data_IF_223110056741
#
_entry.id   IF_223110056741
#
_cell.length_a   1.000
_cell.length_b   1.000
_cell.length_c   1.000
_cell.angle_alpha   90.00
_cell.angle_beta   90.00
_cell.angle_gamma   90.00
#
_symmetry.space_group_name_H-M   'P 1'
#
loop_
_entity.id
_entity.type
_entity.pdbx_description
1 polymer ?
#
# COMPACT_ATOMS: atom_id res chain seq x y z
N UNK A 1 0.20 2.65 -24.24
CA UNK A 1 -0.39 1.70 -25.69
C UNK A 1 0.42 0.73 -25.70
N UNK A 2 -0.16 0.00 -25.82
CA UNK A 2 0.14 -2.05 -25.41
C UNK A 2 0.62 -2.57 -26.76
N UNK A 3 1.29 -3.94 -26.53
CA UNK A 3 1.46 -5.05 -27.40
C UNK A 3 2.23 -6.22 -26.66
N UNK A 4 1.50 -7.29 -26.66
CA UNK A 4 2.01 -8.64 -26.53
C UNK A 4 2.57 -9.95 -26.12
N UNK A 5 1.29 -10.42 -25.38
CA UNK A 5 1.41 -12.00 -25.09
C UNK A 5 2.25 -12.55 -25.28
N UNK A 6 1.99 -14.26 -24.62
CA UNK A 6 3.28 -14.80 -25.01
C UNK A 6 3.49 -16.54 -25.67
N UNK A 7 4.74 -16.75 -25.14
CA UNK A 7 4.73 -18.44 -25.19
C UNK A 7 6.33 -18.72 -24.67
N UNK A 8 6.02 -19.75 -23.40
CA UNK A 8 6.20 -21.02 -22.85
C UNK A 8 7.95 -21.50 -23.82
N UNK A 9 8.76 -22.22 -23.20
CA UNK A 9 9.06 -22.66 -22.49
C UNK A 9 10.69 -23.74 -22.52
N UNK A 10 10.91 -24.14 -21.30
CA UNK A 10 12.52 -24.83 -21.15
C UNK A 10 13.29 -25.20 -20.23
N UNK A 11 12.59 -26.35 -19.31
CA UNK A 11 13.34 -26.52 -18.17
C UNK A 11 15.04 -27.44 -18.48
N UNK A 12 15.55 -27.34 -16.98
CA UNK A 12 16.84 -28.05 -16.62
C UNK A 12 18.31 -27.66 -16.68
N UNK A 13 18.70 -28.07 -15.83
CA UNK A 13 19.42 -29.14 -14.84
C UNK A 13 20.75 -28.40 -14.10
N UNK A 14 20.49 -28.61 -13.05
CA UNK A 14 21.61 -28.50 -11.87
C UNK A 14 22.29 -29.42 -11.31
N UNK A 15 23.90 -30.10 -11.36
CA UNK A 15 23.94 -31.49 -11.33
C UNK A 15 24.84 -30.75 -9.80
N UNK A 16 24.45 -31.99 -8.73
CA UNK A 16 25.89 -32.28 -8.02
C UNK A 16 26.85 -31.79 -7.08
N UNK A 17 26.80 -32.20 -5.76
CA UNK A 17 28.57 -32.58 -5.05
C UNK A 17 28.85 -31.92 -3.99
N UNK A 18 28.12 -32.28 -2.43
CA UNK A 18 28.96 -33.19 -1.83
C UNK A 18 29.99 -32.30 -1.34
N UNK A 19 29.88 -32.83 0.17
CA UNK A 19 31.48 -33.12 1.14
C UNK A 19 31.49 -32.00 2.09
N UNK A 20 30.75 -32.30 3.56
CA UNK A 20 31.60 -32.54 4.99
C UNK A 20 32.64 -32.41 4.58
N UNK A 21 33.02 -31.37 6.15
CA UNK A 21 34.34 -32.16 7.14
C UNK A 21 34.12 -31.86 8.42
N UNK A 22 34.07 -32.90 9.53
CA UNK A 22 34.27 -32.82 10.81
C UNK A 22 35.05 -32.85 11.41
N UNK A 23 35.56 -31.48 12.49
CA UNK A 23 36.52 -31.69 13.64
C UNK A 23 37.79 -31.34 13.65
N UNK A 24 38.59 -30.43 14.62
CA UNK A 24 39.44 -30.69 15.27
C UNK A 24 39.40 -30.21 16.67
N UNK A 25 39.13 -31.15 17.76
CA UNK A 25 39.58 -30.55 18.81
C UNK A 25 40.44 -29.87 19.90
N UNK A 26 40.72 -29.24 21.00
CA UNK A 26 41.66 -29.73 21.97
C UNK A 26 42.42 -27.94 22.35
N UNK A 27 41.95 -27.61 23.40
CA UNK A 27 42.57 -27.54 24.56
C UNK A 27 41.66 -26.75 26.28
N UNK A 28 42.31 -28.33 27.21
CA UNK A 28 42.80 -28.30 28.05
C UNK A 28 41.76 -27.78 29.54
N UNK A 29 41.14 -28.22 30.22
CA UNK A 29 40.56 -28.12 31.64
C UNK A 29 41.40 -26.93 32.30
N UNK A 30 40.67 -25.98 32.97
CA UNK A 30 40.42 -25.68 34.55
C UNK A 30 39.13 -25.06 35.10
N UNK A 31 39.09 -25.36 36.33
CA UNK A 31 37.93 -24.43 37.00
C UNK A 31 36.23 -25.07 36.81
N UNK A 32 35.85 -26.29 37.22
CA UNK A 32 34.65 -26.97 37.95
C UNK A 32 34.37 -26.47 39.47
N UNK A 33 33.43 -25.27 39.20
CA UNK A 33 33.04 -24.41 40.66
C UNK A 33 32.22 -23.15 40.09
N UNK A 34 30.92 -23.22 39.51
CA UNK A 34 30.00 -22.45 39.69
C UNK A 34 28.93 -22.76 39.57
N UNK A 35 27.99 -23.23 40.16
CA UNK A 35 26.46 -23.59 39.97
C UNK A 35 26.19 -22.45 40.15
N UNK A 36 24.55 -22.23 39.22
CA UNK A 36 23.87 -21.55 39.54
C UNK A 36 23.50 -20.25 40.26
N UNK A 37 23.83 -18.86 39.52
CA UNK A 37 22.29 -18.09 40.24
C UNK A 37 21.84 -17.32 38.86
N UNK A 38 20.91 -17.80 38.58
CA UNK A 38 19.78 -17.10 37.56
C UNK A 38 18.66 -16.19 38.37
N UNK A 39 18.90 -14.98 38.00
CA UNK A 39 18.05 -14.21 39.05
C UNK A 39 16.71 -14.59 38.84
N UNK A 40 15.99 -14.38 39.54
CA UNK A 40 14.55 -14.62 39.47
C UNK A 40 13.47 -14.39 38.10
N UNK A 41 12.80 -14.96 37.69
CA UNK A 41 11.92 -14.10 36.69
C UNK A 41 10.91 -13.63 36.68
N UNK A 42 10.88 -12.86 37.89
CA UNK A 42 9.80 -11.87 38.56
C UNK A 42 9.83 -10.33 38.54
N UNK A 43 11.08 -10.00 37.63
CA UNK A 43 10.97 -8.80 37.01
C UNK A 43 11.23 -8.53 35.82
N UNK A 44 10.94 -9.42 34.82
CA UNK A 44 10.33 -9.29 33.12
C UNK A 44 9.27 -9.23 33.30
N UNK A 45 8.12 -9.59 34.15
CA UNK A 45 6.49 -9.23 34.22
C UNK A 45 6.37 -7.48 34.92
N UNK A 46 7.19 -6.98 35.64
CA UNK A 46 7.46 -5.44 36.18
C UNK A 46 7.32 -4.65 34.97
N UNK A 47 9.02 -5.02 34.24
CA UNK A 47 9.54 -4.65 32.52
C UNK A 47 8.64 -4.49 31.59
N UNK A 48 7.97 -5.68 31.57
CA UNK A 48 6.79 -5.86 30.51
C UNK A 48 5.83 -5.33 31.16
N UNK A 49 5.08 -4.60 32.32
CA UNK A 49 4.16 -4.18 32.88
C UNK A 49 4.69 -2.66 32.46
N UNK A 50 6.03 -2.27 32.80
CA UNK A 50 6.44 -0.56 32.80
C UNK A 50 5.94 -0.31 31.15
N UNK A 51 7.07 -1.15 30.17
CA UNK A 51 6.96 -1.18 29.05
C UNK A 51 5.36 -0.99 28.36
N UNK A 52 4.42 -1.81 28.99
CA UNK A 52 3.23 -1.82 28.60
C UNK A 52 2.12 -0.74 28.82
N UNK A 53 3.07 -0.11 29.97
CA UNK A 53 1.93 1.17 30.78
C UNK A 53 2.60 2.28 30.09
N UNK A 54 3.53 2.22 29.19
CA UNK A 54 3.80 3.10 28.28
C UNK A 54 3.25 3.02 26.62
N UNK A 55 2.41 1.57 26.65
CA UNK A 55 1.61 1.35 25.82
C UNK A 55 0.28 1.75 25.47
N UNK A 56 0.29 2.95 26.16
CA UNK A 56 -1.27 3.18 25.54
C UNK A 56 -1.83 4.65 25.21
N UNK A 57 0.23 4.88 24.71
CA UNK A 57 0.12 6.45 24.22
C UNK A 57 0.51 5.32 22.42
N UNK A 58 -1.13 5.29 22.43
CA UNK A 58 -1.52 5.04 20.87
C UNK A 58 -0.60 6.22 19.86
N UNK A 59 0.68 5.61 19.15
CA UNK A 59 1.34 6.39 18.21
C UNK A 59 -0.08 7.66 17.24
N UNK A 60 -0.36 8.94 18.07
CA UNK A 60 -1.71 9.43 17.22
C UNK A 60 -1.43 9.88 15.91
N UNK A 61 -0.23 10.44 15.88
CA UNK A 61 0.73 10.65 14.67
C UNK A 61 0.31 9.36 13.44
N UNK A 62 0.45 8.04 13.68
CA UNK A 62 0.06 7.04 12.63
C UNK A 62 -0.98 6.68 12.25
N UNK A 63 -2.14 7.12 13.30
CA UNK A 63 -3.93 7.42 12.76
C UNK A 63 -3.95 8.45 12.22
N UNK A 64 -3.33 9.51 11.80
CA UNK A 64 -3.18 10.64 11.30
C UNK A 64 -2.90 10.37 9.61
N UNK A 65 -1.65 9.60 10.07
CA UNK A 65 -0.97 9.45 8.65
C UNK A 65 -1.39 7.99 8.06
N UNK A 66 -2.60 6.99 8.66
CA UNK A 66 -2.98 6.14 8.09
C UNK A 66 -4.40 7.05 7.65
N UNK A 67 -5.26 7.87 7.84
CA UNK A 67 -6.45 8.03 7.64
C UNK A 67 -6.26 8.95 6.30
N UNK A 68 -4.55 10.11 6.62
CA UNK A 68 -4.27 11.03 5.15
C UNK A 68 -4.21 10.44 4.18
N UNK A 69 -3.68 8.95 4.05
CA UNK A 69 -3.57 8.16 3.05
C UNK A 69 -4.61 7.82 2.42
N UNK A 70 -5.93 7.39 3.41
CA UNK A 70 -7.52 7.15 3.36
C UNK A 70 -8.04 8.63 2.01
N UNK A 71 -7.40 9.48 2.93
CA UNK A 71 -8.11 10.84 1.82
C UNK A 71 -7.68 10.75 0.65
N UNK A 72 -6.25 10.20 0.81
CA UNK A 72 -5.35 10.40 -0.84
C UNK A 72 -6.13 9.16 -1.82
N UNK A 73 -6.47 7.73 -1.18
CA UNK A 73 -7.32 7.06 -2.11
C UNK A 73 -8.53 7.91 -2.32
N UNK A 74 -9.29 8.55 -1.42
CA UNK A 74 -10.92 9.21 -2.40
C UNK A 74 -10.81 10.12 -3.75
N UNK A 75 -9.18 11.26 -2.64
CA UNK A 75 -9.06 12.07 -3.95
C UNK A 75 -8.31 11.37 -5.61
N UNK A 76 -7.75 10.49 -5.21
CA UNK A 76 -7.16 9.66 -6.35
C UNK A 76 -8.68 9.29 -7.49
N UNK A 77 -9.20 8.59 -7.09
CA UNK A 77 -10.33 8.09 -7.22
C UNK A 77 -11.36 9.28 -8.23
N UNK A 78 -11.29 10.01 -7.05
CA UNK A 78 -12.04 11.52 -7.49
C UNK A 78 -11.58 12.06 -8.75
N UNK A 79 -9.88 12.36 -8.58
CA UNK A 79 -9.43 12.47 -10.44
C UNK A 79 -9.37 11.75 -11.27
N UNK A 80 -9.50 10.46 -11.04
CA UNK A 80 -9.21 9.36 -12.50
C UNK A 80 -10.60 9.71 -13.16
N UNK A 81 -11.43 10.32 -13.49
CA UNK A 81 -12.52 11.17 -14.40
C UNK A 81 -11.93 12.15 -15.06
N UNK A 82 -11.35 12.46 -14.65
CA UNK A 82 -10.52 14.15 -15.30
C UNK A 82 -9.64 14.48 -16.29
N UNK A 83 -8.19 13.32 -15.97
CA UNK A 83 -6.46 13.73 -16.54
C UNK A 83 -7.17 14.05 -17.98
N UNK A 84 -5.99 14.09 -18.63
CA UNK A 84 -5.94 14.14 -19.86
C UNK A 84 -5.67 12.86 -20.78
N UNK A 85 -4.99 12.22 -19.77
CA UNK A 85 -4.57 10.60 -20.21
C UNK A 85 -6.27 9.77 -19.93
N UNK A 86 -7.08 10.09 -19.95
CA UNK A 86 -7.92 9.45 -19.57
C UNK A 86 -8.90 9.06 -20.74
N UNK A 87 -9.10 7.62 -20.85
CA UNK A 87 -9.32 6.39 -21.88
C UNK A 87 -11.16 6.11 -21.48
N UNK A 88 -11.67 6.12 -22.28
CA UNK A 88 -13.49 5.12 -22.31
C UNK A 88 -13.06 4.63 -22.93
N UNK A 89 -13.81 3.05 -22.89
CA UNK A 89 -13.97 2.12 -23.79
C UNK A 89 -15.74 1.95 -23.41
N UNK A 90 -16.50 2.06 -24.60
CA UNK A 90 -18.06 1.56 -24.11
C UNK A 90 -17.95 -0.03 -24.07
N UNK A 91 -17.57 -0.28 -25.27
CA UNK A 91 -17.28 -1.65 -25.13
C UNK A 91 -17.20 -2.65 -24.22
N UNK A 92 -16.26 -2.52 -23.70
CA UNK A 92 -15.94 -3.26 -22.38
C UNK A 92 -15.10 -1.83 -21.51
N UNK A 93 -15.80 -1.00 -20.64
CA UNK A 93 -16.11 -0.26 -19.49
C UNK A 93 -14.90 -0.51 -18.51
N UNK A 94 -14.45 -1.92 -17.94
CA UNK A 94 -13.44 -2.27 -17.43
C UNK A 94 -11.62 -1.93 -18.31
N UNK A 95 -11.38 -1.93 -19.60
CA UNK A 95 -10.48 -1.52 -19.92
C UNK A 95 -10.19 0.20 -20.22
N UNK A 96 -11.53 0.75 -19.52
CA UNK A 96 -11.15 2.15 -19.36
C UNK A 96 -10.40 2.23 -18.38
N UNK A 97 -9.96 3.93 -18.17
CA UNK A 97 -9.09 4.40 -16.97
C UNK A 97 -9.81 4.43 -15.55
N UNK A 98 -11.09 4.64 -15.76
CA UNK A 98 -12.28 4.93 -14.76
C UNK A 98 -13.28 4.34 -15.86
N UNK A 99 -14.52 4.09 -14.34
CA UNK A 99 -15.76 3.81 -14.91
C UNK A 99 -16.86 5.26 -15.14
N UNK A 100 -15.76 6.22 -14.87
CA UNK A 100 -16.79 7.20 -15.52
C UNK A 100 -15.34 8.04 -15.81
N UNK A 101 -15.56 9.01 -17.09
CA UNK A 101 -14.69 9.45 -18.19
C UNK A 101 -15.23 10.89 -18.59
N UNK A 102 -14.87 11.89 -18.07
CA UNK A 102 -15.63 13.46 -18.57
C UNK A 102 -14.86 14.39 -19.50
N UNK A 103 -15.81 14.51 -20.47
CA UNK A 103 -14.67 15.49 -21.10
C UNK A 103 -14.07 16.86 -20.74
N UNK A 104 -14.40 17.13 -19.99
CA UNK A 104 -13.39 17.99 -19.74
C UNK A 104 -12.26 17.70 -18.99
N UNK A 105 -10.95 17.56 -19.53
CA UNK A 105 -9.81 17.55 -19.66
C UNK A 105 -8.92 18.44 -18.31
N UNK A 106 -8.03 18.02 -17.29
CA UNK A 106 -7.09 19.02 -16.90
C UNK A 106 -6.05 18.44 -15.87
N UNK A 107 -4.52 18.50 -17.14
CA UNK A 107 -3.50 18.17 -17.11
C UNK A 107 -2.61 18.31 -15.59
N UNK A 108 -3.30 19.38 -14.54
CA UNK A 108 -2.91 19.12 -13.44
C UNK A 108 -3.23 18.12 -12.61
N UNK A 109 -4.72 17.58 -13.01
CA UNK A 109 -4.77 15.93 -12.71
C UNK A 109 -3.66 15.04 -12.71
N UNK A 110 -3.02 15.01 -13.65
CA UNK A 110 -1.97 14.11 -14.15
C UNK A 110 -0.92 14.26 -13.36
N UNK A 111 -0.47 15.49 -13.18
CA UNK A 111 0.43 15.72 -12.16
C UNK A 111 0.12 15.42 -10.51
N UNK A 112 -0.90 15.53 -10.39
CA UNK A 112 -1.63 14.82 -8.72
C UNK A 112 -1.50 13.03 -8.89
N UNK A 113 -2.35 12.73 -9.76
CA UNK A 113 -2.28 11.23 -10.26
C UNK A 113 -0.99 10.75 -9.96
N UNK A 114 -0.23 10.73 -10.84
CA UNK A 114 1.50 10.61 -10.86
C UNK A 114 2.14 10.64 -10.09
N UNK A 115 2.07 11.93 -9.07
CA UNK A 115 2.66 12.05 -7.67
C UNK A 115 1.65 10.66 -6.57
N UNK A 116 0.54 11.13 -6.57
CA UNK A 116 0.35 10.02 -5.61
C UNK A 116 0.37 8.78 -5.69
N UNK A 117 0.23 8.61 -6.75
CA UNK A 117 0.49 6.53 -7.59
C UNK A 117 2.13 6.41 -7.13
N UNK A 118 3.09 6.89 -6.59
CA UNK A 118 4.17 6.53 -6.30
C UNK A 118 4.62 6.08 -4.79
N UNK A 119 3.44 6.56 -3.89
CA UNK A 119 3.66 6.29 -2.83
C UNK A 119 2.63 6.01 -1.81
N UNK A 120 1.29 6.37 -2.23
CA UNK A 120 0.61 6.08 -0.93
C UNK A 120 0.22 4.41 -1.18
N UNK A 121 -0.18 3.77 -1.88
CA UNK A 121 -0.68 2.41 -1.92
C UNK A 121 0.59 1.22 -0.99
N UNK A 122 2.12 1.96 -1.62
CA UNK A 122 3.12 1.25 -0.75
C UNK A 122 3.29 1.84 1.11
N UNK A 123 3.20 2.84 0.90
CA UNK A 123 3.06 3.80 2.60
C UNK A 123 1.83 2.98 3.13
N UNK A 124 0.21 2.55 2.99
CA UNK A 124 -0.50 1.74 3.10
C UNK A 124 -0.40 0.24 3.73
N UNK A 125 0.57 -0.47 2.63
CA UNK A 125 0.84 -1.88 3.14
C UNK A 125 1.84 -1.57 4.37
N UNK A 126 2.91 -0.69 4.04
CA UNK A 126 4.08 -0.81 5.27
C UNK A 126 3.36 -0.20 6.96
N UNK A 127 2.31 0.91 6.46
CA UNK A 127 1.08 0.92 7.77
C UNK A 127 0.51 0.06 8.29
N UNK A 128 -0.04 -0.98 7.58
CA UNK A 128 -0.75 -2.39 7.44
C UNK A 128 0.39 -3.00 8.49
N UNK A 129 1.38 -3.76 8.08
CA UNK A 129 2.74 -4.18 8.50
C UNK A 129 2.73 -4.24 10.02
N UNK A 130 2.79 -2.60 10.51
CA UNK A 130 3.42 -2.74 11.48
C UNK A 130 3.01 -3.29 12.45
N UNK A 131 1.75 -3.40 12.67
CA UNK A 131 0.90 -4.31 13.67
C UNK A 131 0.60 -5.71 13.69
N UNK A 132 1.58 -6.21 12.57
CA UNK A 132 1.25 -7.78 11.77
C UNK A 132 2.12 -8.42 12.91
N UNK A 133 3.78 -8.02 13.30
CA UNK A 133 3.92 -9.11 14.47
C UNK A 133 3.93 -9.02 15.63
N UNK A 134 3.10 -8.07 15.95
CA UNK A 134 2.44 -8.16 17.68
C UNK A 134 1.14 -8.60 17.37
N UNK A 135 0.68 -8.52 16.70
CA UNK A 135 -1.03 -9.27 16.48
C UNK A 135 -0.44 -10.51 16.51
N UNK A 136 0.73 -11.48 15.87
CA UNK A 136 0.59 -13.05 16.06
C UNK A 136 1.66 -13.55 17.35
N UNK A 137 2.14 -12.41 17.76
CA UNK A 137 2.84 -12.52 18.96
C UNK A 137 1.71 -12.73 20.46
N UNK A 138 1.01 -11.74 20.28
CA UNK A 138 -0.26 -11.52 21.88
C UNK A 138 -1.11 -12.34 21.40
N UNK A 139 -1.65 -12.94 19.83
CA UNK A 139 -2.82 -13.50 19.67
C UNK A 139 -2.32 -15.26 19.33
N UNK A 140 -1.72 -15.38 19.30
CA UNK A 140 -1.21 -16.41 18.26
C UNK A 140 -1.96 -16.85 16.98
N UNK A 141 -1.19 -17.76 16.00
CA UNK A 141 -1.94 -17.90 14.63
C UNK A 141 -2.98 -18.14 14.11
N UNK A 142 -4.03 -18.70 14.60
CA UNK A 142 -5.27 -18.69 14.51
C UNK A 142 -6.44 -17.73 14.90
N UNK A 143 -6.27 -17.35 16.04
CA UNK A 143 -6.41 -15.83 16.79
C UNK A 143 -6.22 -14.61 15.43
N UNK A 144 -4.94 -14.43 15.18
CA UNK A 144 -4.82 -13.70 14.21
C UNK A 144 -5.19 -14.00 12.76
N UNK A 145 -5.02 -14.89 12.31
CA UNK A 145 -6.41 -15.45 11.44
C UNK A 145 -7.50 -14.92 11.24
N UNK A 146 -8.06 -15.37 12.22
CA UNK A 146 -10.00 -15.31 12.68
C UNK A 146 -9.84 -13.95 12.60
N UNK A 147 -9.56 -12.76 12.87
CA UNK A 147 -9.56 -11.32 13.52
C UNK A 147 -9.79 -10.92 12.44
N UNK A 148 -8.17 -11.19 11.70
CA UNK A 148 -7.87 -10.26 10.15
C UNK A 148 -8.78 -10.87 9.01
N UNK A 149 -9.72 -11.93 8.87
CA UNK A 149 -10.56 -12.59 7.99
C UNK A 149 -12.27 -11.69 8.59
N UNK A 150 -12.23 -11.38 9.60
CA UNK A 150 -13.29 -10.59 9.94
C UNK A 150 -13.25 -9.58 9.75
N UNK A 151 -11.75 -8.31 9.78
CA UNK A 151 -11.69 -7.12 10.07
C UNK A 151 -11.82 -7.25 8.38
N UNK A 152 -11.47 -7.86 7.74
CA UNK A 152 -10.82 -7.13 5.96
C UNK A 152 -11.77 -8.44 5.25
N UNK A 153 -11.52 -10.09 4.99
CA UNK A 153 -12.07 -10.69 4.44
C UNK A 153 -13.61 -10.43 4.38
N UNK A 154 -14.37 -10.20 5.55
CA UNK A 154 -15.64 -9.82 5.53
C UNK A 154 -16.33 -8.46 4.63
N UNK A 155 -15.25 -7.30 5.28
CA UNK A 155 -15.27 -6.07 4.05
C UNK A 155 -15.61 -5.95 3.15
N UNK A 156 -14.35 -7.10 2.40
CA UNK A 156 -14.08 -7.25 1.26
C UNK A 156 -15.08 -7.84 0.57
N UNK A 157 -15.72 -8.85 1.10
CA UNK A 157 -16.75 -9.74 0.15
C UNK A 157 -17.70 -9.00 -0.04
N UNK A 158 -18.57 -8.02 1.18
CA UNK A 158 -19.27 -7.16 1.02
C UNK A 158 -18.91 -6.07 0.04
N UNK A 159 -17.87 -5.50 -0.08
CA UNK A 159 -17.84 -4.50 -0.95
C UNK A 159 -17.52 -5.50 -2.57
N UNK A 160 -16.83 -6.23 -2.65
CA UNK A 160 -17.01 -6.76 -3.95
C UNK A 160 -18.67 -7.62 -4.19
N UNK A 161 -19.01 -8.10 -3.59
CA UNK A 161 -20.40 -8.49 -4.45
C UNK A 161 -21.93 -7.38 -3.96
N UNK A 162 -21.83 -6.15 -3.21
CA UNK A 162 -22.92 -5.58 -3.57
C UNK A 162 -22.04 -3.72 -3.70
N UNK A 163 -20.69 -3.39 -3.03
CA UNK A 163 -20.58 -1.97 -3.83
C UNK A 163 -20.07 -1.68 -4.40
N UNK A 164 -18.96 -2.35 -5.21
CA UNK A 164 -18.41 -2.66 -6.68
C UNK A 164 -19.81 -2.73 -7.69
N UNK A 165 -20.70 -3.45 -7.88
CA UNK A 165 -21.38 -3.46 -8.73
C UNK A 165 -22.44 -2.32 -8.53
N UNK A 166 -22.79 -1.71 -7.57
CA UNK A 166 -23.10 -0.71 -7.21
C UNK A 166 -22.40 0.60 -7.85
N UNK A 167 -21.42 0.60 -7.73
CA UNK A 167 -20.11 1.55 -8.42
C UNK A 167 -20.13 1.46 -9.81
N UNK A 168 -20.61 0.35 -10.53
CA UNK A 168 -20.34 0.51 -11.79
C UNK A 168 -21.93 0.47 -12.32
N UNK A 169 -23.07 0.64 -11.92
CA UNK A 169 -24.22 0.63 -12.40
C UNK A 169 -24.27 2.22 -13.03
N UNK A 170 -23.93 3.38 -12.26
CA UNK A 170 -23.78 4.32 -13.56
C UNK A 170 -23.23 4.26 -14.95
N UNK A 171 -22.24 3.63 -15.36
CA UNK A 171 -21.42 3.64 -16.64
C UNK A 171 -22.11 2.50 -16.85
N UNK A 172 -22.56 1.20 -16.41
CA UNK A 172 -23.69 0.22 -17.42
C UNK A 172 -24.81 1.32 -18.29
N UNK A 173 -25.62 1.87 -17.18
CA UNK A 173 -26.49 3.25 -17.78
C UNK A 173 -26.10 3.58 -18.78
N UNK A 174 -24.94 4.49 -18.18
CA UNK A 174 -24.03 5.29 -19.39
C UNK A 174 -24.16 4.86 -20.98
N UNK A 175 -23.60 3.47 -20.92
CA UNK A 175 -23.37 2.67 -22.20
C UNK A 175 -24.81 1.82 -22.65
N UNK A 176 -25.53 1.64 -21.88
CA UNK A 176 -26.71 0.69 -21.79
C UNK A 176 -27.81 1.41 -22.37
N UNK A 177 -28.03 2.50 -21.54
CA UNK A 177 -29.14 3.22 -21.32
C UNK A 177 -30.07 2.20 -20.48
N UNK A 178 -29.94 1.05 -20.36
CA UNK A 178 -30.78 0.39 -19.95
C UNK A 178 -30.76 0.24 -17.90
N UNK A 179 -31.94 0.08 -17.44
CA UNK A 179 -31.77 0.03 -15.70
C UNK A 179 -32.36 -1.16 -15.39
N UNK A 180 -32.49 -2.88 -16.23
CA UNK A 180 -32.68 -3.85 -16.18
C UNK A 180 -31.51 -4.56 -15.44
N UNK A 181 -31.63 -5.05 -13.88
CA UNK A 181 -30.96 -5.49 -12.72
C UNK A 181 -30.32 -7.08 -13.81
N UNK A 182 -31.11 -7.83 -14.66
CA UNK A 182 -30.98 -8.79 -15.30
C UNK A 182 -29.56 -8.63 -15.69
N UNK A 183 -30.36 -7.92 -16.79
CA UNK A 183 -29.14 -7.11 -18.10
C UNK A 183 -27.82 -6.74 -17.16
N UNK A 184 -28.41 -6.11 -16.27
CA UNK A 184 -26.80 -5.27 -15.79
C UNK A 184 -25.63 -6.39 -15.26
N UNK A 185 -26.32 -7.63 -13.89
CA UNK A 185 -25.34 -8.83 -13.76
C UNK A 185 -24.75 -9.79 -14.65
N UNK A 186 -25.72 -9.77 -15.99
CA UNK A 186 -25.18 -10.38 -16.99
C UNK A 186 -23.68 -9.79 -17.78
N UNK A 187 -24.23 -8.91 -18.15
CA UNK A 187 -23.09 -7.36 -18.46
C UNK A 187 -22.08 -7.31 -17.46
N UNK A 188 -21.81 -7.33 -15.88
CA UNK A 188 -20.90 -7.00 -15.28
C UNK A 188 -20.18 -8.27 -14.73
N UNK A 189 -20.82 -9.21 -14.98
CA UNK A 189 -19.88 -10.53 -14.43
C UNK A 189 -19.55 -11.25 -16.07
N UNK A 190 -20.27 -11.67 -16.64
CA UNK A 190 -19.85 -12.25 -17.72
C UNK A 190 -19.12 -11.48 -19.27
N UNK A 191 -19.60 -10.05 -19.37
CA UNK A 191 -18.90 -9.62 -20.21
C UNK A 191 -17.78 -8.65 -20.02
N UNK A 192 -18.34 -8.10 -18.37
CA UNK A 192 -17.00 -7.31 -18.33
C UNK A 192 -16.28 -8.10 -16.81
N UNK A 193 -16.59 -9.10 -17.02
CA UNK A 193 -15.64 -10.32 -16.02
C UNK A 193 -15.58 -10.26 -14.53
N UNK A 194 -16.55 -9.52 -13.80
CA UNK A 194 -16.67 -8.91 -12.56
C UNK A 194 -15.17 -8.06 -12.25
N UNK A 195 -15.34 -6.97 -12.94
CA UNK A 195 -14.36 -6.03 -12.63
C UNK A 195 -13.66 -5.65 -11.31
N UNK A 196 -12.22 -5.85 -10.70
CA UNK A 196 -12.10 -5.03 -9.86
C UNK A 196 -12.36 -3.70 -9.45
N UNK A 197 -12.40 -3.84 -8.09
CA UNK A 197 -12.94 -2.82 -7.51
C UNK A 197 -11.89 -1.86 -6.57
N UNK A 198 -11.57 -0.88 -6.10
CA UNK A 198 -10.48 -0.42 -4.78
C UNK A 198 -9.99 -1.54 -3.71
N UNK A 199 -11.12 -2.65 -3.35
CA UNK A 199 -10.97 -3.53 -2.74
C UNK A 199 -10.07 -4.45 -2.64
N UNK A 200 -9.30 -4.79 -4.02
CA UNK A 200 -7.98 -5.14 -4.06
C UNK A 200 -7.03 -5.19 -3.38
N UNK A 201 -6.47 -4.47 -2.78
CA UNK A 201 -5.48 -4.11 -1.83
C UNK A 201 -5.82 -4.84 -0.13
N UNK A 202 -7.50 -4.93 -0.01
CA UNK A 202 -7.73 -5.69 1.29
C UNK A 202 -7.40 -7.11 1.04
N UNK A 203 -8.10 -8.05 -0.39
CA UNK A 203 -7.29 -9.01 -0.20
C UNK A 203 -6.22 -9.68 -0.33
N UNK A 204 -5.40 -8.36 -1.38
CA UNK A 204 -3.83 -8.52 -1.15
C UNK A 204 -3.18 -8.54 0.35
N UNK A 205 -4.06 -7.45 1.40
CA UNK A 205 -3.81 -7.62 2.97
C UNK A 205 -3.76 -8.64 3.24
N UNK A 206 -4.76 -9.48 3.31
CA UNK A 206 -5.17 -10.48 4.01
C UNK A 206 -4.15 -12.19 3.27
N UNK A 207 -3.82 -11.91 1.50
CA UNK A 207 -2.56 -13.19 1.24
C UNK A 207 -1.27 -12.85 2.04
N UNK A 208 -1.05 -11.51 2.31
CA UNK A 208 0.30 -10.92 2.36
C UNK A 208 0.47 -10.89 4.23
N UNK A 209 -1.02 -11.16 5.13
CA UNK A 209 -0.76 -11.79 6.34
C UNK A 209 -0.71 -13.25 6.29
N UNK A 210 -0.85 -13.68 5.02
CA UNK A 210 -0.98 -15.46 5.46
C UNK A 210 0.65 -15.69 5.04
N UNK A 211 1.06 -14.70 3.83
CA UNK A 211 2.61 -14.62 3.64
C UNK A 211 3.54 -14.64 5.14
N UNK A 212 2.99 -13.50 5.96
CA UNK A 212 3.96 -13.57 7.46
C UNK A 212 3.24 -14.49 7.77
N UNK A 213 2.03 -14.73 8.51
CA UNK A 213 2.11 -16.26 9.19
C UNK A 213 3.05 -17.32 8.98
N UNK A 214 2.91 -17.77 7.31
CA UNK A 214 3.88 -18.86 7.41
C UNK A 214 5.42 -18.22 8.00
N UNK A 215 5.72 -17.04 7.63
CA UNK A 215 7.01 -16.82 7.70
C UNK A 215 7.05 -16.89 9.62
N UNK A 216 6.41 -16.55 10.31
CA UNK A 216 6.21 -16.44 11.64
C UNK A 216 5.92 -17.83 12.39
N UNK A 217 5.14 -18.77 11.84
CA UNK A 217 5.26 -20.23 12.22
C UNK A 217 6.72 -21.22 12.00
N UNK A 218 7.54 -20.40 10.64
CA UNK A 218 8.80 -20.99 10.39
C UNK A 218 10.45 -21.12 10.90
N UNK A 219 9.88 -19.19 10.90
CA UNK A 219 10.93 -18.76 11.67
C UNK A 219 10.60 -17.25 11.97
N UNK A 220 9.88 -17.25 13.02
CA UNK A 220 9.60 -16.24 14.03
C UNK A 220 10.55 -15.63 14.27
N UNK A 221 12.14 -15.41 14.44
CA UNK A 221 12.92 -14.57 14.60
C UNK A 221 13.52 -13.63 13.65
N UNK A 222 13.03 -14.11 12.53
CA UNK A 222 13.25 -12.91 11.35
C UNK A 222 12.69 -12.07 11.75
N UNK A 223 11.47 -11.45 12.06
CA UNK A 223 10.79 -10.20 12.34
C UNK A 223 11.94 -9.50 12.82
N UNK A 224 12.61 -9.89 14.47
CA UNK A 224 13.08 -9.71 15.11
C UNK A 224 14.39 -9.50 14.96
N UNK A 225 14.98 -10.42 13.77
CA UNK A 225 16.64 -10.25 13.45
C UNK A 225 16.31 -9.25 12.37
N UNK A 226 15.46 -9.34 11.64
CA UNK A 226 15.95 -8.25 10.52
C UNK A 226 15.39 -6.28 11.10
N UNK A 227 14.28 -6.23 12.44
CA UNK A 227 14.16 -5.32 12.81
C UNK A 227 15.90 -4.74 13.71
N UNK A 228 16.15 -5.10 14.39
CA UNK A 228 17.42 -5.46 14.96
C UNK A 228 18.84 -4.98 13.68
N UNK A 229 18.75 -5.44 12.80
CA UNK A 229 19.58 -5.26 11.94
C UNK A 229 19.22 -3.85 11.28
N UNK A 230 17.91 -3.43 10.81
CA UNK A 230 17.48 -2.30 10.69
C UNK A 230 18.00 -1.34 11.64
N UNK A 231 17.87 -1.64 13.11
CA UNK A 231 18.43 -0.77 14.06
C UNK A 231 19.98 -0.66 14.09
N UNK A 232 20.12 -1.65 13.66
CA UNK A 232 21.99 -0.93 13.75
C UNK A 232 22.52 -0.34 12.69
N UNK A 233 21.84 -0.60 11.45
CA UNK A 233 21.98 0.42 9.81
C UNK A 233 21.46 1.48 10.36
N UNK A 234 20.71 1.86 11.26
CA UNK A 234 19.89 3.26 11.43
C UNK A 234 21.01 4.28 11.92
N UNK A 235 22.57 3.57 12.70
CA UNK A 235 23.47 4.65 12.86
C UNK A 235 24.45 4.91 11.94
N UNK A 236 23.90 4.71 10.01
CA UNK A 236 24.69 5.14 9.32
C UNK A 236 23.57 5.41 8.07
N UNK A 237 22.74 6.67 8.33
CA UNK A 237 21.68 6.27 7.72
C UNK A 237 21.49 6.70 5.92
N UNK A 238 22.41 7.25 5.42
CA UNK A 238 23.12 7.09 4.02
C UNK A 238 23.41 5.47 3.78
N UNK A 239 24.15 4.77 4.56
CA UNK A 239 23.91 3.34 4.20
C UNK A 239 22.59 2.87 4.24
N UNK A 240 22.11 2.69 4.84
CA UNK A 240 20.38 2.47 5.27
C UNK A 240 19.79 2.64 4.46
N UNK A 241 19.60 3.77 3.36
CA UNK A 241 18.80 4.93 2.28
C UNK A 241 19.21 3.76 1.54
N UNK A 242 20.91 3.30 0.97
CA UNK A 242 20.77 2.99 -0.14
C UNK A 242 20.45 0.81 -0.14
N UNK A 243 20.70 0.50 1.47
CA UNK A 243 20.36 -0.80 1.04
C UNK A 243 18.73 -0.98 1.22
N UNK A 244 17.98 0.20 1.37
CA UNK A 244 16.75 0.18 1.46
C UNK A 244 15.77 0.69 0.15
N UNK A 245 16.87 1.72 -1.03
CA UNK A 245 16.39 1.89 -2.16
C UNK A 245 16.68 0.54 -3.01
N UNK A 246 18.24 -0.23 -2.64
CA UNK A 246 18.38 -1.14 -3.37
C UNK A 246 17.30 -2.83 -3.42
N UNK A 247 16.75 -2.93 -2.18
CA UNK A 247 15.77 -3.89 -2.32
C UNK A 247 14.41 -3.52 -2.52
N UNK A 248 14.04 -1.97 -2.79
CA UNK A 248 12.65 -1.78 -2.98
C UNK A 248 13.02 -1.94 -4.99
N UNK A 249 14.01 -1.31 -5.40
CA UNK A 249 14.29 -1.69 -6.58
C UNK A 249 14.21 -2.59 -7.32
N UNK A 250 15.22 -4.11 -6.39
CA UNK A 250 15.26 -5.02 -7.01
C UNK A 250 13.73 -5.88 -6.80
N UNK A 251 12.41 -5.29 -5.81
CA UNK A 251 11.33 -5.95 -5.89
C UNK A 251 10.52 -5.47 -6.50
N UNK A 252 11.24 -4.30 -7.60
CA UNK A 252 9.74 -3.36 -8.70
C UNK A 252 10.97 -4.07 -10.35
N UNK A 253 12.01 -3.24 -10.05
CA UNK A 253 12.06 -3.44 -11.29
C UNK A 253 11.97 -4.54 -12.33
N UNK A 254 12.97 -6.21 -11.69
CA UNK A 254 12.81 -6.86 -12.61
C UNK A 254 11.56 -7.43 -13.08
N UNK A 255 10.45 -7.47 -12.40
CA UNK A 255 9.26 -8.22 -12.38
C UNK A 255 8.36 -6.75 -13.37
N UNK A 256 8.63 -5.26 -12.75
CA UNK A 256 8.12 -4.39 -14.03
C UNK A 256 8.52 -4.92 -15.90
N UNK A 257 9.82 -4.69 -15.84
CA UNK A 257 10.58 -4.94 -16.76
C UNK A 257 9.82 -6.46 -17.70
N UNK A 258 9.66 -7.61 -16.78
CA UNK A 258 9.47 -9.00 -17.01
C UNK A 258 7.61 -8.77 -18.03
N UNK A 259 6.82 -8.41 -17.28
CA UNK A 259 5.21 -8.27 -17.58
C UNK A 259 4.79 -7.07 -18.00
N UNK A 260 6.06 -5.49 -18.07
CA UNK A 260 5.62 -4.30 -18.32
C UNK A 260 4.89 -3.83 -17.08
N UNK A 261 4.88 -2.30 -17.36
CA UNK A 261 4.79 -1.18 -16.36
C UNK A 261 3.00 -1.31 -16.15
N UNK A 262 2.41 -0.83 -14.75
CA UNK A 262 1.56 -1.05 -15.24
C UNK A 262 0.27 -2.21 -15.11
N UNK A 263 1.22 -3.29 -15.36
CA UNK A 263 0.17 -4.41 -15.63
C UNK A 263 -0.44 -5.26 -14.74
N UNK A 264 -1.81 -5.40 -14.79
CA UNK A 264 -2.68 -5.73 -14.06
C UNK A 264 -2.63 -7.77 -14.02
N UNK A 265 -3.35 -8.61 -13.51
CA UNK A 265 -3.54 -9.55 -14.36
C UNK A 265 -4.72 -10.02 -15.14
N UNK A 266 -5.77 -9.45 -15.21
CA UNK A 266 -6.74 -9.07 -15.99
C UNK A 266 -7.69 -10.14 -16.26
N UNK A 267 -7.69 -11.61 -16.02
CA UNK A 267 -8.43 -12.35 -15.75
C UNK A 267 -9.14 -12.94 -14.36
N UNK A 268 -9.25 -12.48 -13.02
CA UNK A 268 -9.33 -12.71 -11.94
C UNK A 268 -10.16 -12.29 -11.49
N UNK A 269 -11.30 -11.67 -11.99
CA UNK A 269 -12.30 -10.96 -11.66
C UNK A 269 -12.05 -9.90 -10.32
N UNK A 270 -12.86 -10.05 -9.19
CA UNK A 270 -12.29 -9.30 -7.54
C UNK A 270 -11.21 -9.81 -7.10
N UNK A 271 -10.52 -10.61 -7.38
CA UNK A 271 -9.27 -11.25 -7.03
C UNK A 271 -7.70 -10.87 -7.89
N UNK A 272 -8.38 -9.48 -8.63
CA UNK A 272 -7.31 -8.97 -9.37
C UNK A 272 -6.45 -8.33 -8.49
N UNK A 273 -5.12 -7.79 -9.68
CA UNK A 273 -4.50 -6.78 -8.53
C UNK A 273 -3.25 -6.88 -9.54
N UNK A 274 -2.28 -5.59 -9.35
CA UNK A 274 -1.35 -4.88 -10.30
C UNK A 274 -0.03 -5.62 -9.98
N UNK A 275 -0.03 -6.73 -10.96
CA UNK A 275 0.83 -7.97 -10.81
C UNK A 275 2.64 -7.61 -10.70
N UNK A 276 2.80 -5.95 -11.88
CA UNK A 276 4.05 -5.07 -11.72
C UNK A 276 4.48 -4.88 -10.25
N UNK A 277 3.71 -4.60 -9.02
CA UNK A 277 3.87 -4.17 -8.14
C UNK A 277 3.41 -5.31 -7.49
N UNK A 278 3.66 -6.11 -7.44
CA UNK A 278 2.88 -7.35 -6.21
C UNK A 278 4.10 -7.44 -5.28
N UNK A 279 5.26 -7.87 -5.63
CA UNK A 279 6.69 -8.13 -4.84
C UNK A 279 6.82 -6.87 -4.37
N UNK A 280 6.96 -5.63 -4.60
CA UNK A 280 6.92 -4.04 -4.29
C UNK A 280 5.93 -3.98 -3.24
N UNK A 281 5.08 -4.42 -3.09
CA UNK A 281 3.58 -4.35 -1.86
C UNK A 281 4.35 -4.65 -0.94
N UNK A 282 4.47 -6.47 -1.21
CA UNK A 282 5.32 -7.17 -0.20
C UNK A 282 6.35 -6.98 0.44
N UNK A 283 7.11 -6.03 -0.46
CA UNK A 283 8.47 -5.54 0.63
C UNK A 283 8.09 -4.48 1.67
N UNK A 284 7.27 -3.59 0.92
CA UNK A 284 6.79 -2.61 2.27
C UNK A 284 6.45 -3.57 3.33
N UNK A 285 5.15 -4.19 3.09
CA UNK A 285 4.18 -5.08 4.07
C UNK A 285 5.42 -5.96 5.33
N UNK A 286 6.16 -6.46 4.46
CA UNK A 286 6.81 -7.19 5.49
C UNK A 286 8.32 -6.05 6.30
N UNK A 287 8.31 -5.10 5.50
CA UNK A 287 9.47 -3.97 6.22
C UNK A 287 8.61 -3.40 7.49
N UNK A 288 7.39 -3.19 7.27
CA UNK A 288 6.46 -2.74 8.47
C UNK A 288 6.13 -3.66 9.48
N UNK A 289 6.11 -5.29 8.89
CA UNK A 289 5.98 -5.94 10.63
C UNK A 289 7.42 -6.25 10.79
N UNK A 290 8.37 -6.16 9.92
CA UNK A 290 9.82 -5.82 10.90
C UNK A 290 10.49 -4.94 11.85
N UNK A 291 9.91 -3.36 11.58
CA UNK A 291 9.51 -2.89 12.15
C UNK A 291 9.13 -2.39 13.52
N UNK A 292 7.69 -3.46 12.91
CA UNK A 292 6.72 -3.05 14.35
C UNK A 292 7.14 -4.50 15.34
N UNK A 293 8.18 -5.48 14.57
CA UNK A 293 8.35 -6.04 15.58
C UNK A 293 9.63 -5.49 16.62
N UNK A 294 10.10 -4.13 16.39
CA UNK A 294 11.28 -3.38 17.52
C UNK A 294 10.78 -2.44 17.58
N UNK A 295 11.60 -1.63 18.53
CA UNK A 295 11.35 0.22 18.83
C UNK A 295 11.86 1.24 17.73
N UNK A 296 11.39 0.73 16.40
CA UNK A 296 11.59 1.52 15.29
C UNK A 296 11.41 3.01 15.73
N UNK A 297 10.49 3.56 16.37
CA UNK A 297 10.28 5.32 16.89
C UNK A 297 11.34 5.68 17.39
N UNK A 298 12.14 4.35 17.91
CA UNK A 298 13.53 5.36 18.75
C UNK A 298 14.44 5.28 17.85
N UNK A 299 14.88 4.34 17.37
CA UNK A 299 15.98 4.37 16.75
C UNK A 299 16.35 4.94 14.89
N UNK A 300 14.76 5.22 14.10
CA UNK A 300 14.66 6.31 13.33
C UNK A 300 14.62 7.62 13.61
N UNK A 301 14.02 8.01 14.61
CA UNK A 301 13.90 9.52 14.91
C UNK A 301 14.67 10.44 15.91
N UNK A 302 15.75 9.21 16.38
CA UNK A 302 16.64 9.83 17.23
C UNK A 302 16.97 10.94 16.50
N UNK A 303 18.02 11.90 17.03
CA UNK A 303 19.23 13.00 16.47
C UNK A 303 20.20 11.56 16.05
N UNK A 304 20.55 12.48 14.54
CA UNK A 304 21.50 12.13 13.80
C UNK A 304 21.23 10.49 12.98
N UNK A 305 19.86 10.01 13.47
CA UNK A 305 19.20 9.26 12.48
C UNK A 305 18.66 9.87 10.88
N UNK A 306 17.79 8.36 10.50
CA UNK A 306 17.39 8.99 9.18
C UNK A 306 15.99 9.84 8.92
N UNK A 307 15.34 10.09 9.80
CA UNK A 307 14.06 10.77 10.42
C UNK A 307 14.33 11.71 11.37
N UNK A 308 16.10 11.92 11.86
CA UNK A 308 16.15 13.20 12.93
C UNK A 308 16.97 14.35 12.59
N UNK A 309 16.19 14.59 11.44
CA UNK A 309 16.39 15.72 10.74
C UNK A 309 15.07 16.10 10.22
N UNK A 310 15.35 18.31 10.11
CA UNK A 310 13.74 18.73 10.24
C UNK A 310 12.97 17.78 9.16
N UNK A 311 11.43 18.11 8.74
CA UNK A 311 10.54 17.73 7.96
C UNK A 311 10.99 18.61 6.59
N UNK A 312 11.00 19.49 6.84
CA UNK A 312 11.85 20.95 5.61
C UNK A 312 12.59 20.12 4.81
N UNK A 313 14.11 19.01 5.39
CA UNK A 313 14.89 18.29 4.15
C UNK A 313 14.07 17.17 3.29
N UNK A 314 12.91 16.54 4.21
CA UNK A 314 12.23 15.78 3.64
C UNK A 314 11.38 15.82 2.48
N UNK A 315 10.96 17.46 2.78
CA UNK A 315 9.90 17.57 2.02
C UNK A 315 10.57 18.06 0.51
N UNK A 316 12.29 18.94 0.64
CA UNK A 316 13.03 19.38 -0.37
C UNK A 316 13.53 17.45 -1.21
N UNK A 317 13.71 16.86 -0.22
CA UNK A 317 14.29 15.73 -0.97
C UNK A 317 12.97 15.33 -1.62
N UNK A 318 11.42 15.43 -1.33
CA UNK A 318 10.46 14.59 -2.13
C UNK A 318 10.09 15.28 -3.14
N UNK A 319 10.28 16.68 -3.13
CA UNK A 319 10.30 17.86 -4.51
C UNK A 319 10.88 17.60 -4.88
N UNK A 320 12.22 17.51 -4.97
CA UNK A 320 13.77 17.05 -5.72
C UNK A 320 13.85 15.42 -6.75
N UNK A 321 13.14 14.40 -5.93
CA UNK A 321 12.99 13.68 -6.17
C UNK A 321 12.22 13.37 -7.37
N UNK A 322 10.69 13.90 -7.18
CA UNK A 322 9.37 14.32 -7.80
C UNK A 322 9.88 15.05 -9.13
N UNK A 323 10.28 15.80 -9.22
CA UNK A 323 10.73 16.62 -10.34
C UNK A 323 11.57 15.61 -10.67
N UNK A 324 12.94 15.04 -10.50
CA UNK A 324 13.57 14.48 -11.55
C UNK A 324 12.53 13.50 -11.77
N UNK A 325 11.74 12.69 -11.13
CA UNK A 325 10.73 11.56 -12.04
C UNK A 325 10.46 12.54 -13.11
N UNK A 326 9.37 12.99 -12.96
CA UNK A 326 8.52 14.22 -13.89
C UNK A 326 9.52 14.27 -15.24
N UNK A 327 10.61 15.03 -15.15
CA UNK A 327 11.69 15.30 -15.86
C UNK A 327 12.19 14.05 -16.91
N UNK A 328 12.45 13.04 -16.11
CA UNK A 328 12.70 11.72 -16.65
C UNK A 328 11.42 11.26 -17.80
N UNK A 329 10.12 10.90 -16.64
CA UNK A 329 9.04 10.33 -17.08
C UNK A 329 8.75 11.13 -18.40
N UNK A 330 8.92 12.45 -18.95
CA UNK A 330 8.37 12.89 -19.95
C UNK A 330 9.67 12.88 -21.03
N UNK A 331 10.82 13.21 -20.82
CA UNK A 331 11.68 13.25 -21.50
C UNK A 331 12.29 11.72 -22.27
N UNK A 332 12.29 10.83 -21.33
CA UNK A 332 12.13 9.30 -21.40
C UNK A 332 11.27 8.83 -22.87
N UNK A 333 10.12 9.68 -22.60
CA UNK A 333 8.92 8.85 -23.99
C UNK A 333 9.31 9.38 -24.58
N UNK A 334 9.86 10.82 -24.87
CA UNK A 334 10.37 11.62 -26.07
C UNK A 334 11.87 10.66 -26.26
N UNK A 335 12.80 10.60 -25.63
CA UNK A 335 13.93 9.75 -26.67
C UNK A 335 13.51 8.23 -26.61
N UNK A 336 12.72 7.55 -26.65
CA UNK A 336 12.42 6.32 -26.58
C UNK A 336 11.84 6.50 -28.42
N UNK A 337 10.99 7.45 -28.31
CA UNK A 337 10.10 7.72 -29.60
C UNK A 337 11.24 8.21 -30.78
N UNK A 338 12.06 9.10 -30.54
CA UNK A 338 13.37 9.75 -31.23
C UNK A 338 14.44 8.26 -31.44
N UNK A 339 14.45 7.20 -30.79
CA UNK A 339 15.68 6.21 -31.18
C UNK A 339 16.83 6.70 -30.33
N UNK A 340 16.69 7.85 -28.95
CA UNK A 340 18.07 7.87 -28.41
C UNK A 340 18.19 6.67 -27.19
N UNK A 341 16.92 6.00 -27.28
CA UNK A 341 16.75 4.75 -26.28
C UNK A 341 15.81 3.87 -26.31
N UNK A 342 16.26 2.49 -25.74
CA UNK A 342 15.53 1.55 -26.10
C UNK A 342 14.19 1.87 -25.45
N UNK A 343 13.01 1.00 -25.64
CA UNK A 343 12.03 1.12 -24.46
C UNK A 343 12.38 0.20 -23.38
N UNK A 344 13.13 -1.24 -23.13
CA UNK A 344 13.42 -1.67 -21.80
C UNK A 344 14.35 -0.49 -21.04
N UNK A 345 15.44 0.43 -21.49
CA UNK A 345 16.37 1.53 -21.20
C UNK A 345 15.29 2.50 -20.03
N UNK A 346 13.97 2.76 -21.19
CA UNK A 346 13.20 3.80 -20.37
C UNK A 346 12.40 3.28 -19.44
N UNK A 347 12.30 2.15 -19.59
CA UNK A 347 11.57 1.69 -18.11
C UNK A 347 11.86 1.05 -17.24
N UNK A 348 13.54 1.11 -17.42
CA UNK A 348 14.45 0.45 -16.57
C UNK A 348 14.78 2.16 -15.42
N UNK A 349 15.09 3.26 -16.57
CA UNK A 349 15.30 4.62 -16.29
C UNK A 349 13.98 4.88 -15.28
N UNK A 350 12.89 5.02 -15.93
CA UNK A 350 11.96 5.55 -15.28
C UNK A 350 11.44 4.75 -13.70
N UNK A 351 11.83 3.46 -13.64
CA UNK A 351 11.49 2.48 -12.33
C UNK A 351 12.37 3.19 -11.23
N UNK A 352 13.68 3.56 -11.51
CA UNK A 352 14.65 3.98 -11.14
C UNK A 352 14.58 4.90 -10.67
N UNK A 353 13.84 6.00 -10.70
CA UNK A 353 13.31 7.36 -9.93
C UNK A 353 11.89 7.63 -9.35
N UNK A 354 11.28 5.97 -10.22
CA UNK A 354 9.73 5.54 -9.64
C UNK A 354 9.99 5.37 -8.33
N UNK A 355 11.45 4.32 -7.64
CA UNK A 355 11.22 4.06 -6.38
C UNK A 355 11.98 4.85 -5.44
N UNK A 356 12.80 6.00 -6.28
CA UNK A 356 13.61 7.06 -5.36
C UNK A 356 12.58 8.19 -4.82
N UNK A 357 11.37 8.20 -5.77
CA UNK A 357 10.07 9.47 -5.41
C UNK A 357 9.08 8.92 -4.38
N UNK A 358 9.48 7.45 -4.90
CA UNK A 358 8.35 6.79 -3.50
C UNK A 358 8.86 6.62 -2.15
N UNK A 359 10.46 6.53 -1.95
CA UNK A 359 10.40 6.22 -0.97
C UNK A 359 10.92 7.84 -0.32
N UNK A 360 11.00 9.32 -1.62
CA UNK A 360 11.38 10.02 -0.51
C UNK A 360 9.78 10.92 -0.21
N UNK A 361 8.75 10.56 -0.82
CA UNK A 361 7.82 11.28 -0.71
C UNK A 361 7.03 9.91 0.97
N UNK A 362 7.44 9.01 0.69
CA UNK A 362 6.96 8.18 2.57
C UNK A 362 7.44 8.74 3.25
N UNK A 363 9.17 9.23 3.25
CA UNK A 363 9.64 9.37 4.45
C UNK A 363 9.41 10.96 4.46
N UNK A 364 8.74 12.16 3.63
CA UNK A 364 8.48 13.07 3.94
C UNK A 364 6.97 13.34 4.62
N UNK A 365 5.93 12.22 4.19
CA UNK A 365 4.86 11.83 5.22
C UNK A 365 4.80 11.85 6.73
N UNK A 366 6.15 10.65 6.63
CA UNK A 366 6.32 9.87 7.69
C UNK A 366 7.41 10.72 8.78
N UNK A 367 8.13 11.54 8.75
CA UNK A 367 8.63 13.18 9.09
C UNK A 367 7.63 14.46 9.60
N UNK A 368 6.38 14.35 7.99
CA UNK A 368 5.67 15.54 7.98
C UNK A 368 4.83 15.21 9.89
N UNK A 369 4.36 13.74 9.87
CA UNK A 369 2.82 13.21 10.31
C UNK A 369 3.84 13.27 11.70
N UNK A 370 4.71 12.44 11.77
CA UNK A 370 5.56 12.71 13.44
C UNK A 370 5.99 14.03 14.12
N UNK A 371 6.51 14.69 13.00
CA UNK A 371 7.30 16.01 13.76
C UNK A 371 5.87 17.39 13.80
N UNK A 372 5.34 16.85 13.21
CA UNK A 372 4.02 17.83 13.17
C UNK A 372 2.93 17.91 14.34
N UNK A 373 2.49 16.56 14.69
CA UNK A 373 1.33 15.61 15.15
C UNK A 373 1.89 15.69 16.87
N UNK A 374 1.43 16.73 17.53
CA UNK A 374 2.59 16.52 18.86
C UNK A 374 1.10 16.23 19.85
N UNK A 375 -0.54 17.05 19.39
CA UNK A 375 -1.07 16.99 19.80
C UNK A 375 -2.89 16.50 19.31
N UNK A 376 -3.22 15.69 19.70
CA UNK A 376 -4.93 15.51 19.39
C UNK A 376 -5.77 17.10 18.86
N UNK A 377 -6.34 16.52 17.52
CA UNK A 377 -7.33 16.85 16.75
C UNK A 377 -8.46 16.61 16.75
N UNK A 378 -9.45 17.10 17.28
CA UNK A 378 -10.82 16.41 17.46
C UNK A 378 -11.41 16.14 16.10
N UNK A 379 -11.85 17.02 14.80
CA UNK A 379 -12.48 16.72 13.76
C UNK A 379 -11.28 15.35 12.89
N UNK A 380 -9.65 15.50 13.32
CA UNK A 380 -8.94 14.45 12.52
C UNK A 380 -9.01 13.02 13.64
N UNK A 381 -9.37 13.04 14.82
CA UNK A 381 -9.80 11.87 15.58
C UNK A 381 -10.63 11.25 15.03
N UNK A 382 -12.29 11.94 14.50
CA UNK A 382 -12.99 11.40 13.99
C UNK A 382 -13.05 11.00 12.96
N UNK A 383 -12.44 11.65 12.00
CA UNK A 383 -11.93 10.87 10.56
C UNK A 383 -10.31 9.68 10.64
N UNK A 384 -9.79 9.62 11.55
CA UNK A 384 -9.02 8.67 11.84
C UNK A 384 -9.80 7.44 12.29
N UNK A 385 -11.16 7.47 13.24
CA UNK A 385 -12.11 6.39 13.57
C UNK A 385 -12.69 5.99 12.44
N UNK A 386 -12.57 6.54 11.90
CA UNK A 386 -13.83 6.26 9.94
C UNK A 386 -12.77 6.12 9.11
N UNK A 387 -11.85 6.15 9.21
CA UNK A 387 -10.89 5.99 8.10
C UNK A 387 -11.21 4.26 7.39
N UNK A 388 -11.41 3.23 7.53
CA UNK A 388 -11.33 2.06 6.86
C UNK A 388 -12.99 2.07 6.16
N UNK A 389 -13.98 2.53 7.21
CA UNK A 389 -15.15 2.36 6.80
C UNK A 389 -15.17 3.52 5.54
N UNK A 390 -14.54 4.77 5.60
CA UNK A 390 -14.71 5.46 4.67
C UNK A 390 -14.38 4.83 3.16
N UNK A 391 -12.78 4.14 3.20
CA UNK A 391 -12.52 3.52 2.62
C UNK A 391 -12.94 2.39 1.60
N UNK A 392 -13.81 1.59 2.53
CA UNK A 392 -15.21 0.56 1.89
C UNK A 392 -16.04 1.12 1.05
N UNK A 393 -16.21 2.52 1.56
CA UNK A 393 -17.79 2.76 0.56
C UNK A 393 -17.49 3.66 -0.35
N UNK A 394 -16.42 4.23 -0.71
CA UNK A 394 -16.25 5.60 -1.03
C UNK A 394 -16.56 5.35 -2.55
N UNK A 395 -16.37 4.05 -3.15
CA UNK A 395 -15.88 3.92 -4.16
C UNK A 395 -17.60 4.51 -5.40
N UNK A 396 -18.57 3.77 -4.85
CA UNK A 396 -20.20 4.23 -5.03
C UNK A 396 -20.24 5.70 -5.26
N UNK A 397 -19.65 6.30 -4.53
CA UNK A 397 -20.01 7.63 -3.71
C UNK A 397 -19.61 8.41 -4.96
N UNK A 398 -17.95 7.99 -5.18
CA UNK A 398 -17.39 8.86 -6.15
C UNK A 398 -17.56 8.49 -7.64
N UNK A 399 -18.15 7.20 -8.04
CA UNK A 399 -18.25 7.21 -9.49
C UNK A 399 -20.09 7.63 -9.95
N UNK A 400 -21.11 7.51 -8.76
CA UNK A 400 -22.49 8.31 -8.90
C UNK A 400 -22.27 9.62 -9.40
N UNK A 401 -21.04 10.40 -8.39
CA UNK A 401 -21.19 12.18 -8.68
C UNK A 401 -20.17 12.60 -9.63
N UNK A 402 -19.56 11.35 -9.88
CA UNK A 402 -18.91 11.60 -11.36
C UNK A 402 -20.19 11.49 -12.63
N UNK A 403 -20.66 10.42 -12.58
CA UNK A 403 -21.95 10.74 -13.09
C UNK A 403 -22.50 11.95 -13.48
N UNK A 404 -23.04 12.34 -12.48
CA UNK A 404 -24.07 13.15 -11.87
C UNK A 404 -23.60 14.49 -12.47
N UNK A 405 -21.86 14.70 -13.01
CA UNK A 405 -21.42 15.82 -13.30
C UNK A 405 -21.56 15.52 -14.85
N UNK A 406 -21.63 14.71 -15.46
CA UNK A 406 -21.36 14.42 -17.01
C UNK A 406 -21.57 15.64 -17.63
N UNK A 407 -22.98 15.77 -17.71
CA UNK A 407 -23.21 17.16 -18.24
C UNK A 407 -23.15 18.14 -17.98
N UNK A 408 -22.81 18.85 -16.71
CA UNK A 408 -22.54 19.79 -16.52
C UNK A 408 -20.74 20.35 -16.89
N UNK A 409 -21.84 21.61 -17.30
CA UNK A 409 -20.18 22.05 -18.36
C UNK A 409 -19.43 23.31 -17.56
N UNK A 410 -18.91 22.66 -16.64
CA UNK A 410 -17.75 23.47 -15.43
C UNK A 410 -16.47 22.63 -15.63
N UNK A 411 -15.38 23.90 -15.39
CA UNK A 411 -14.22 23.22 -15.38
C UNK A 411 -13.98 21.47 -14.25
N UNK A 412 -12.98 20.75 -15.14
CA UNK A 412 -12.81 19.51 -14.76
C UNK A 412 -12.33 19.68 -13.26
N UNK A 413 -11.59 21.15 -12.53
CA UNK A 413 -11.22 21.25 -11.31
C UNK A 413 -11.94 21.48 -10.25
N UNK A 414 -13.27 21.72 -10.81
CA UNK A 414 -14.08 22.28 -10.09
C UNK A 414 -14.93 20.97 -9.72
N UNK A 415 -15.24 20.04 -10.87
CA UNK A 415 -15.56 18.89 -11.08
C UNK A 415 -14.90 18.07 -10.24
N UNK A 416 -13.89 17.96 -10.01
CA UNK A 416 -12.79 17.39 -9.06
C UNK A 416 -13.05 17.58 -7.69
N UNK A 417 -13.17 19.08 -7.18
CA UNK A 417 -13.42 19.73 -5.37
C UNK A 417 -15.10 19.19 -5.46
N UNK A 418 -15.68 18.74 -6.26
CA UNK A 418 -17.01 18.66 -5.98
C UNK A 418 -17.23 17.43 -5.43
N UNK A 419 -16.95 16.26 -6.27
CA UNK A 419 -16.50 15.42 -6.31
C UNK A 419 -15.90 14.38 -5.04
N UNK A 420 -14.57 14.75 -4.67
CA UNK A 420 -13.86 14.76 -3.44
C UNK A 420 -14.41 15.06 -2.21
N UNK A 421 -14.92 16.34 -2.29
CA UNK A 421 -15.43 16.65 -1.11
C UNK A 421 -16.65 16.09 -1.14
N UNK A 422 -17.53 16.16 -1.74
CA UNK A 422 -19.03 15.17 -1.84
C UNK A 422 -18.58 13.64 -0.97
N UNK A 423 -17.78 13.04 -1.96
CA UNK A 423 -17.27 11.89 -1.95
C UNK A 423 -16.69 11.36 -0.28
N UNK A 424 -16.06 12.49 0.13
CA UNK A 424 -15.37 12.29 1.47
C UNK A 424 -16.69 12.63 2.47
N UNK A 425 -17.25 13.40 2.47
CA UNK A 425 -18.50 13.87 3.47
C UNK A 425 -19.58 12.44 3.53
N UNK A 426 -20.26 11.63 2.32
CA UNK A 426 -20.65 11.19 2.66
C UNK A 426 -20.35 9.78 2.72
N UNK A 427 -19.12 9.56 2.18
CA UNK A 427 -17.96 8.26 3.08
C UNK A 427 -18.10 8.82 4.22
N UNK A 428 -17.74 9.35 5.04
CA UNK A 428 -17.57 9.42 6.52
C UNK A 428 -19.09 9.54 7.18
N UNK A 429 -19.80 10.07 6.61
CA UNK A 429 -21.24 9.63 7.06
C UNK A 429 -21.69 8.90 7.36
N UNK A 430 -21.99 8.17 6.10
CA UNK A 430 -22.30 6.49 6.18
C UNK A 430 -21.08 5.83 6.85
N UNK A 431 -19.84 5.61 6.88
CA UNK A 431 -19.07 5.17 8.10
C UNK A 431 -19.96 5.27 9.62
N UNK A 432 -19.78 6.82 9.76
CA UNK A 432 -20.10 7.02 11.65
C UNK A 432 -21.66 6.27 11.89
N UNK A 433 -22.26 6.29 10.66
CA UNK A 433 -23.58 5.68 10.79
C UNK A 433 -23.70 4.18 11.14
N UNK A 434 -23.07 3.46 10.00
CA UNK A 434 -22.20 2.26 10.07
C UNK A 434 -22.20 1.99 11.80
N UNK A 435 -21.19 2.48 11.78
CA UNK A 435 -20.41 2.29 13.48
C UNK A 435 -21.49 2.57 14.89
N UNK A 436 -22.43 2.77 14.44
CA UNK A 436 -23.45 2.80 15.69
C UNK A 436 -23.77 1.64 15.97
N UNK A 437 -23.87 0.37 14.90
CA UNK A 437 -24.22 -0.79 15.40
C UNK A 437 -23.03 -1.29 15.95
N UNK A 438 -23.23 -2.05 16.80
CA UNK A 438 -22.36 -2.72 17.95
C UNK A 438 -21.18 -4.20 17.57
N UNK A 439 -22.44 -4.56 16.29
CA UNK A 439 -21.32 -5.66 15.34
C UNK A 439 -20.46 -4.85 14.19
N UNK A 440 -21.30 -3.76 13.62
CA UNK A 440 -20.47 -2.95 12.29
C UNK A 440 -19.38 -2.47 12.94
N UNK A 441 -19.02 -1.91 13.94
CA UNK A 441 -18.11 -1.29 14.79
C UNK A 441 -17.41 -1.86 15.36
N UNK A 442 -17.22 -3.15 15.49
CA UNK A 442 -16.74 -4.26 15.42
C UNK A 442 -15.56 -4.95 14.45
N UNK A 443 -16.08 -4.39 12.96
CA UNK A 443 -15.76 -4.89 11.53
C UNK A 443 -14.72 -3.24 11.09
N UNK A 444 -15.49 -2.42 11.47
CA UNK A 444 -15.07 -1.18 10.65
C UNK A 444 -14.24 -0.39 11.98
#
# INVERSE_FOLDING_TARGET
>A
MSCCLPHSTGAGEAVNGIKDYKNLDVLTQEDASFLIFCPPLADGFLFLKLYMKTGDARAIWLDYLRSFVTLLVVAHHAALAYPTFAYFDPTHYIYSTAPIVDDNRWSGLDTFISFNDLFFMPLMFLISGLFVYRGLAKKGIRAYLIDRFIRLGIPFLIAEVILIPIAYAPTFYQVTQSTDFTTFIKDYSLVQQWPVGPPWFIWLLVAFDGVAVLIFKWRKSFYIGVGYWLARLSKRPVYLSAVIYGVVAISLIPLSLWVGQYTWVGNWGPFDFQLNRLLFYLVFFLLGSCLGATDWQNYLFSQNRLFGKDRLVWLVVCLGCFLLFVIISRAGATWVKQGYMTSTEGYFLYDVVFVASCLASMGACISFFKQSITRPLTGWNSLSANAYGIYVVHYGFVTWLQFALLSVNVPAIVKFVIVFLGALSLSWLSSRLLRRSTVVSRVL
#
